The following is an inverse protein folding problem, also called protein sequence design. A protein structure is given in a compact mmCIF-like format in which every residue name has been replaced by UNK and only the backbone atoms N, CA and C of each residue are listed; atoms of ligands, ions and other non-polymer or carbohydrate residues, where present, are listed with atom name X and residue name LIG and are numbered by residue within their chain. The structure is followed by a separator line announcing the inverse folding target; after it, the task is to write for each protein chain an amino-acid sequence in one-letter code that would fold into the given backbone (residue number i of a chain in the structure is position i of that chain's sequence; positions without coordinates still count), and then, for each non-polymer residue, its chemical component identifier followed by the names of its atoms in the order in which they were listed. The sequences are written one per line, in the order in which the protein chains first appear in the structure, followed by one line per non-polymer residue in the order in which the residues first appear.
data_IF_514962484124
#
_entry.id   IF_514962484124
#
_cell.length_a   1.000
_cell.length_b   1.000
_cell.length_c   1.000
_cell.angle_alpha   90.00
_cell.angle_beta   90.00
_cell.angle_gamma   90.00
#
_symmetry.space_group_name_H-M   'P 1'
#
loop_
_entity.id
_entity.type
_entity.pdbx_description
1 polymer ?
#
# COMPACT_ATOMS: atom_id res chain seq x y z
N UNK A 1 4.71 -11.30 6.29
CA UNK A 1 4.63 -12.06 8.13
C UNK A 1 3.11 -12.09 8.14
N UNK A 2 1.79 -11.03 7.79
CA UNK A 2 0.34 -11.46 7.62
C UNK A 2 0.03 -12.90 6.92
N UNK A 3 0.90 -13.37 5.79
CA UNK A 3 0.28 -14.77 4.93
C UNK A 3 1.00 -16.00 5.62
N UNK A 4 1.74 -16.04 6.65
CA UNK A 4 2.31 -17.01 7.24
C UNK A 4 0.97 -17.01 8.38
N UNK A 5 0.53 -16.13 8.72
CA UNK A 5 -0.58 -16.75 9.88
C UNK A 5 -1.83 -16.91 9.34
N UNK A 6 -1.83 -16.59 8.27
CA UNK A 6 -3.76 -16.95 7.80
C UNK A 6 -3.21 -18.13 7.45
N UNK A 7 -1.98 -18.32 6.47
CA UNK A 7 -1.81 -20.01 6.47
C UNK A 7 -1.82 -20.85 7.65
N UNK A 8 -1.15 -20.65 8.76
CA UNK A 8 -1.17 -21.46 9.78
C UNK A 8 -3.04 -21.30 10.72
N UNK A 9 -3.45 -20.85 10.70
CA UNK A 9 -5.39 -20.34 10.62
C UNK A 9 -6.02 -21.25 10.47
N UNK A 10 -5.56 -21.22 8.78
CA UNK A 10 -6.44 -22.20 7.83
C UNK A 10 -6.56 -23.72 8.25
N UNK A 11 -5.08 -24.39 8.89
CA UNK A 11 -5.03 -25.52 9.54
C UNK A 11 -6.38 -26.23 10.56
N UNK A 12 -6.91 -24.77 10.99
CA UNK A 12 -7.33 -25.08 12.12
C UNK A 12 -8.88 -24.30 11.88
N UNK A 13 -9.46 -23.73 11.11
CA UNK A 13 -10.58 -23.01 11.09
C UNK A 13 -11.48 -23.00 9.44
N UNK A 14 -11.12 -24.53 9.33
CA UNK A 14 -11.70 -25.33 7.85
C UNK A 14 -11.44 -23.82 6.62
N UNK A 15 -10.76 -22.77 6.58
CA UNK A 15 -11.16 -21.95 5.34
C UNK A 15 -10.27 -22.00 4.67
N UNK A 16 -10.34 -21.74 3.53
CA UNK A 16 -9.61 -21.40 2.53
C UNK A 16 -8.23 -19.91 2.27
N UNK A 17 -7.31 -19.90 2.02
CA UNK A 17 -7.23 -18.84 1.74
C UNK A 17 -6.26 -18.72 0.46
N UNK A 18 -6.91 -17.86 -0.68
CA UNK A 18 -6.25 -17.42 -2.05
C UNK A 18 -5.45 -15.60 -1.58
N UNK A 19 -4.55 -16.34 -2.22
CA UNK A 19 -3.48 -15.00 -2.66
C UNK A 19 -4.13 -14.07 -3.98
N UNK A 20 -4.03 -13.55 -3.93
CA UNK A 20 -5.14 -12.75 -5.43
C UNK A 20 -3.62 -12.13 -6.52
N UNK A 21 -3.94 -12.43 -7.93
CA UNK A 21 -3.05 -12.09 -8.95
C UNK A 21 -2.38 -10.69 -8.98
N UNK A 22 -1.10 -10.44 -9.38
CA UNK A 22 -0.74 -9.36 -10.05
C UNK A 22 -0.65 -8.01 -8.83
N UNK A 23 0.22 -8.76 -7.42
CA UNK A 23 0.40 -8.55 -6.24
C UNK A 23 1.62 -7.30 -6.87
N UNK A 24 2.05 -6.90 -7.68
CA UNK A 24 3.03 -6.02 -7.74
C UNK A 24 2.48 -4.54 -8.05
N UNK A 25 1.29 -4.51 -8.29
CA UNK A 25 0.39 -3.11 -8.41
C UNK A 25 -0.58 -2.50 -7.23
N UNK A 26 0.01 -2.18 -6.68
CA UNK A 26 -0.30 -1.58 -4.97
C UNK A 26 -1.82 -0.55 -5.43
N UNK A 27 -1.45 0.31 -6.44
CA UNK A 27 -2.36 1.55 -6.96
C UNK A 27 -2.69 0.30 -8.02
N UNK A 28 -3.87 0.76 -8.59
CA UNK A 28 -4.46 0.08 -9.90
C UNK A 28 -4.56 0.65 -11.03
N UNK A 29 -3.20 1.89 -11.02
CA UNK A 29 -3.32 2.61 -12.27
C UNK A 29 -1.77 2.47 -12.51
N UNK A 30 -1.43 1.97 -13.80
CA UNK A 30 -0.12 1.95 -14.13
C UNK A 30 1.20 2.89 -13.87
N UNK A 31 1.46 2.94 -12.51
CA UNK A 31 3.06 3.50 -12.72
C UNK A 31 3.97 3.01 -13.10
N UNK A 32 4.35 3.75 -14.51
CA UNK A 32 5.32 4.19 -15.03
C UNK A 32 5.45 5.06 -16.57
N UNK A 33 4.13 5.61 -16.85
CA UNK A 33 4.21 6.35 -17.74
C UNK A 33 3.11 7.72 -18.35
N UNK A 34 2.63 8.02 -16.96
CA UNK A 34 1.33 8.96 -18.12
C UNK A 34 1.92 10.03 -15.99
N UNK A 35 3.23 10.70 -16.00
CA UNK A 35 3.21 11.43 -14.93
C UNK A 35 3.83 12.88 -16.07
N UNK A 36 4.09 13.04 -17.48
CA UNK A 36 4.36 14.35 -17.78
C UNK A 36 2.79 14.80 -18.53
N UNK A 37 2.05 14.55 -18.51
CA UNK A 37 0.45 14.94 -18.93
C UNK A 37 -0.38 15.58 -17.78
N UNK A 38 0.02 16.50 -18.01
CA UNK A 38 -1.31 17.52 -17.13
C UNK A 38 -2.64 17.40 -17.36
N UNK A 39 -3.17 16.93 -16.19
CA UNK A 39 -4.82 17.75 -15.99
C UNK A 39 -5.64 17.02 -17.29
N UNK A 40 -5.03 16.30 -18.22
CA UNK A 40 -6.43 16.08 -19.53
C UNK A 40 -6.68 14.44 -19.60
N UNK A 41 -6.09 13.28 -18.76
CA UNK A 41 -6.32 12.08 -18.75
C UNK A 41 -6.57 11.39 -17.02
N UNK A 42 -7.19 12.89 -16.37
CA UNK A 42 -7.64 12.71 -15.06
C UNK A 42 -8.95 11.46 -14.81
N UNK A 43 -9.68 11.87 -15.78
CA UNK A 43 -11.14 11.06 -16.16
C UNK A 43 -10.72 9.62 -17.02
N UNK A 44 -9.43 9.06 -17.67
CA UNK A 44 -9.12 7.93 -17.91
C UNK A 44 -8.03 7.29 -16.82
N UNK A 45 -7.39 7.96 -16.09
CA UNK A 45 -6.80 7.16 -15.02
C UNK A 45 -8.13 7.10 -13.64
N UNK A 46 -9.08 7.68 -13.37
CA UNK A 46 -9.77 7.53 -12.82
C UNK A 46 -10.71 6.23 -13.37
N UNK A 47 -10.89 6.39 -14.67
CA UNK A 47 -11.64 5.10 -14.99
C UNK A 47 -10.99 3.44 -14.86
N UNK A 48 -9.23 3.54 -15.32
CA UNK A 48 -8.66 2.53 -14.66
C UNK A 48 -8.64 1.77 -13.83
N UNK A 49 -8.70 2.99 -12.83
CA UNK A 49 -8.35 2.51 -10.84
C UNK A 49 -9.94 2.00 -11.03
N UNK A 50 -11.60 2.28 -11.47
CA UNK A 50 -12.04 1.89 -11.11
C UNK A 50 -12.35 0.45 -12.50
N UNK A 51 -12.32 0.25 -13.43
CA UNK A 51 -12.05 -0.93 -13.83
C UNK A 51 -11.33 -2.21 -13.47
N UNK A 52 -10.21 -1.86 -12.98
CA UNK A 52 -9.51 -2.78 -12.06
C UNK A 52 -9.97 -3.10 -10.96
N UNK A 53 -10.82 -2.19 -9.93
CA UNK A 53 -11.24 -2.51 -8.69
C UNK A 53 -12.45 -3.56 -8.87
N UNK A 54 -13.23 -3.23 -10.10
CA UNK A 54 -14.62 -4.08 -10.74
C UNK A 54 -13.68 -5.19 -10.77
N UNK A 55 -12.66 -5.54 -11.67
CA UNK A 55 -12.28 -6.47 -11.63
C UNK A 55 -11.88 -7.65 -10.62
N UNK A 56 -11.17 -6.60 -9.87
CA UNK A 56 -10.83 -7.35 -8.65
C UNK A 56 -12.27 -7.85 -7.81
N UNK A 57 -13.32 -7.13 -6.87
CA UNK A 57 -14.84 -7.21 -7.00
C UNK A 57 -14.79 -8.80 -7.22
N UNK A 58 -15.61 -8.47 -8.84
CA UNK A 58 -16.01 -9.32 -9.02
C UNK A 58 -15.26 -11.02 -9.28
N UNK A 59 -13.97 -10.65 -9.22
CA UNK A 59 -13.03 -12.19 -9.14
C UNK A 59 -13.57 -12.99 -7.57
N UNK A 60 -13.64 -12.32 -6.41
CA UNK A 60 -14.01 -12.33 -4.97
C UNK A 60 -15.28 -12.83 -4.93
N UNK A 61 -16.01 -12.16 -5.89
CA UNK A 61 -17.34 -12.15 -5.36
C UNK A 61 -17.66 -13.65 -5.70
N UNK A 62 -17.59 -13.73 -7.42
CA UNK A 62 -17.38 -15.14 -8.14
C UNK A 62 -17.04 -16.29 -7.38
N UNK A 63 -16.01 -16.35 -6.79
CA UNK A 63 -14.83 -17.11 -5.63
C UNK A 63 -16.12 -17.23 -4.59
N UNK A 64 -16.33 -16.20 -3.87
CA UNK A 64 -17.48 -16.12 -2.69
C UNK A 64 -18.81 -17.35 -3.00
N UNK A 65 -19.55 -17.61 -4.09
CA UNK A 65 -20.21 -18.03 -4.87
C UNK A 65 -20.34 -19.18 -5.18
N UNK A 66 -18.50 -19.88 -5.30
CA UNK A 66 -18.58 -21.13 -6.41
C UNK A 66 -17.88 -21.89 -5.09
N UNK A 67 -17.45 -21.31 -4.08
CA UNK A 67 -17.00 -21.37 -2.95
C UNK A 67 -17.73 -22.12 -1.14
N UNK A 68 -17.74 -23.25 -0.82
CA UNK A 68 -18.58 -23.73 0.06
C UNK A 68 -18.13 -23.40 1.26
N UNK A 69 -16.63 -23.00 1.53
CA UNK A 69 -16.20 -22.39 2.65
C UNK A 69 -15.87 -21.03 2.46
N UNK A 70 -15.23 -20.63 3.93
CA UNK A 70 -15.19 -18.94 4.21
C UNK A 70 -13.58 -19.51 3.48
N UNK A 71 -13.77 -17.61 2.93
CA UNK A 71 -12.35 -17.33 1.92
C UNK A 71 -11.50 -16.38 2.69
N UNK A 72 -10.50 -15.97 2.75
CA UNK A 72 -9.67 -15.07 3.22
C UNK A 72 -8.90 -14.54 1.80
N UNK A 73 -8.90 -13.22 1.79
CA UNK A 73 -7.74 -13.16 0.81
C UNK A 73 -6.59 -12.20 1.13
N UNK A 74 -5.24 -12.27 0.67
CA UNK A 74 -4.35 -11.35 0.73
C UNK A 74 -3.76 -10.76 -0.57
N UNK A 75 -3.87 -8.99 -0.56
CA UNK A 75 -2.90 -8.81 -1.62
C UNK A 75 -1.97 -7.35 -0.97
N UNK A 76 -0.84 -6.87 -2.00
CA UNK A 76 -0.63 -5.60 -1.60
C UNK A 76 -1.73 -4.49 -2.46
N UNK A 77 -2.63 -3.72 -2.15
CA UNK A 77 -3.49 -3.32 -3.13
C UNK A 77 -4.20 -2.45 -1.58
N UNK A 78 -4.57 -0.67 -2.25
CA UNK A 78 -5.11 0.10 -1.25
C UNK A 78 -6.25 -0.30 -1.05
N UNK A 79 -7.35 -0.16 0.32
CA UNK A 79 -8.38 -0.05 0.62
C UNK A 79 -9.40 0.15 -0.78
N UNK A 80 -10.54 -0.85 -0.95
CA UNK A 80 -11.76 -0.73 -1.61
C UNK A 80 -13.02 -0.81 -1.24
N UNK A 81 -13.54 0.15 -1.33
CA UNK A 81 -15.14 -0.01 -0.68
C UNK A 81 -15.77 -0.86 -1.43
N UNK A 82 -16.16 -1.64 -1.32
CA UNK A 82 -17.40 -2.76 -1.83
C UNK A 82 -18.19 -2.33 -2.54
N UNK A 83 -18.84 -1.41 -1.64
CA UNK A 83 -20.34 -0.47 -1.52
C UNK A 83 -19.90 0.21 -2.01
N UNK A 84 -19.23 0.98 -2.62
CA UNK A 84 -19.58 1.58 -3.57
C UNK A 84 -19.90 1.26 -5.38
N UNK A 85 -19.41 0.50 -5.38
CA UNK A 85 -19.75 -1.17 -6.66
C UNK A 85 -20.69 -1.79 -6.46
N UNK A 86 -21.66 -1.16 -5.44
CA UNK A 86 -22.95 -2.27 -4.69
C UNK A 86 -22.73 -3.46 -4.87
N UNK A 87 -21.65 -3.86 -4.06
CA UNK A 87 -21.59 -5.59 -3.57
C UNK A 87 -21.44 -4.89 -1.75
N UNK A 88 -21.99 -5.97 -1.43
CA UNK A 88 -21.22 -6.38 0.63
C UNK A 88 -20.07 -5.88 0.54
N UNK A 89 -19.75 -5.06 1.80
CA UNK A 89 -18.29 -5.25 1.87
C UNK A 89 -17.87 -6.21 2.72
N UNK A 90 -16.60 -7.26 2.10
CA UNK A 90 -16.30 -8.32 3.52
C UNK A 90 -15.26 -7.54 4.31
N UNK A 91 -14.81 -8.56 5.74
CA UNK A 91 -14.57 -8.06 6.16
C UNK A 91 -12.79 -8.03 6.26
N UNK A 92 -12.32 -6.40 6.37
CA UNK A 92 -11.20 -5.68 5.54
C UNK A 92 -10.25 -6.03 6.93
N UNK A 93 -8.98 -6.64 7.41
CA UNK A 93 -8.52 -6.63 8.42
C UNK A 93 -6.74 -6.56 7.24
N UNK A 94 -5.90 -4.95 8.15
CA UNK A 94 -4.63 -4.99 7.88
C UNK A 94 -4.47 -4.75 8.92
N UNK A 95 -2.51 -4.88 9.13
CA UNK A 95 -1.77 -4.50 10.19
C UNK A 95 -0.81 -3.66 10.01
N UNK A 96 -0.52 -2.37 11.23
CA UNK A 96 0.22 -1.11 10.99
C UNK A 96 1.14 -1.56 12.01
N UNK A 97 2.27 -0.83 11.19
CA UNK A 97 3.31 -0.86 12.53
C UNK A 97 3.60 0.70 12.99
N UNK A 98 4.21 0.42 13.65
CA UNK A 98 4.65 2.30 14.01
C UNK A 98 5.84 2.79 12.72
N UNK A 99 5.18 4.12 12.46
CA UNK A 99 6.31 4.41 11.29
C UNK A 99 8.00 4.18 11.68
N UNK A 100 8.38 4.77 12.64
CA UNK A 100 9.82 4.59 13.06
C UNK A 100 10.04 3.38 12.67
N UNK A 101 9.67 2.07 13.20
CA UNK A 101 9.92 0.85 12.92
C UNK A 101 10.04 0.74 11.81
N UNK A 102 9.08 1.16 10.96
CA UNK A 102 8.70 0.57 9.35
C UNK A 102 10.06 1.02 8.88
N UNK A 103 10.39 2.07 9.02
CA UNK A 103 11.10 3.03 8.24
C UNK A 103 12.77 2.03 8.53
N UNK A 104 12.96 2.21 9.75
CA UNK A 104 14.17 1.08 10.54
C UNK A 104 13.82 -0.23 9.84
N UNK A 105 12.91 -1.06 9.72
CA UNK A 105 13.18 -2.28 9.02
C UNK A 105 13.22 -2.15 7.40
N UNK A 106 13.18 -0.90 7.07
CA UNK A 106 12.97 -0.86 5.60
C UNK A 106 14.43 -0.76 5.20
N UNK A 107 15.27 -0.17 5.92
CA UNK A 107 16.73 0.32 6.23
C UNK A 107 17.52 -0.89 6.13
N UNK A 108 17.15 -1.81 6.85
CA UNK A 108 17.88 -3.57 6.72
C UNK A 108 17.19 -4.10 5.85
N UNK A 109 15.95 -4.16 5.12
CA UNK A 109 15.78 -4.94 4.23
C UNK A 109 16.76 -4.50 3.03
N UNK A 110 16.64 -3.35 2.23
CA UNK A 110 17.56 -3.02 1.83
C UNK A 110 18.80 -3.36 1.38
N UNK A 111 19.37 -3.21 2.94
CA UNK A 111 20.78 -3.78 3.36
C UNK A 111 21.11 -5.24 3.02
N UNK A 112 20.18 -6.04 3.21
CA UNK A 112 20.49 -7.38 2.99
C UNK A 112 20.42 -7.57 1.53
N UNK A 113 18.63 -7.47 1.12
CA UNK A 113 18.52 -8.09 -0.07
C UNK A 113 18.87 -7.61 -1.66
N UNK A 114 19.76 -6.10 -1.27
CA UNK A 114 19.60 -4.88 -2.86
C UNK A 114 20.43 -4.49 -2.31
N UNK A 115 21.98 -5.49 -2.71
CA UNK A 115 23.34 -4.30 -2.78
C UNK A 115 23.75 -4.15 -4.01
N UNK A 116 23.25 -4.77 -5.19
CA UNK A 116 23.60 -4.16 -6.81
C UNK A 116 22.62 -3.03 -7.46
N UNK A 117 22.00 -2.61 -7.01
CA UNK A 117 21.12 -1.41 -7.48
C UNK A 117 21.46 -0.54 -6.17
N UNK A 118 21.38 -0.65 -5.41
CA UNK A 118 21.66 0.62 -4.08
C UNK A 118 23.39 0.87 -4.28
N UNK A 119 24.00 0.48 -5.17
CA UNK A 119 25.91 0.59 -5.30
C UNK A 119 25.75 1.47 -6.61
N UNK A 120 24.70 1.42 -7.09
CA UNK A 120 24.39 2.72 -8.71
C UNK A 120 24.12 4.01 -7.99
N UNK A 121 22.65 3.98 -6.89
CA UNK A 121 22.90 4.89 -6.57
C UNK A 121 23.51 6.15 -5.59
N UNK A 122 23.49 5.11 -4.65
CA UNK A 122 24.80 5.72 -3.59
C UNK A 122 26.17 5.73 -4.02
N UNK A 123 26.51 5.61 -5.07
CA UNK A 123 28.17 5.53 -5.21
C UNK A 123 29.18 4.41 -4.46
N UNK A 124 28.62 4.03 -3.60
CA UNK A 124 29.29 3.24 -2.59
C UNK A 124 30.16 1.94 -2.14
N UNK A 125 30.64 1.26 -2.20
CA UNK A 125 31.33 0.40 -1.91
C UNK A 125 30.68 -1.08 -0.98
N UNK A 126 30.49 -2.22 -1.85
CA UNK A 126 29.87 -3.00 -0.90
C UNK A 126 30.00 -3.33 0.66
N UNK A 127 31.26 -3.24 0.62
CA UNK A 127 31.92 -3.19 2.25
C UNK A 127 31.46 -2.29 3.54
N UNK A 128 31.22 -1.11 2.67
CA UNK A 128 31.13 0.45 3.63
C UNK A 128 29.49 0.49 3.65
N UNK A 129 28.55 -0.35 2.26
CA UNK A 129 27.03 -0.28 2.58
C UNK A 129 26.57 -1.47 3.20
N UNK A 130 27.23 -2.24 3.70
CA UNK A 130 26.87 -3.81 4.58
C UNK A 130 27.16 -3.09 6.36
N UNK A 131 27.59 -1.73 6.31
CA UNK A 131 28.69 -0.86 7.43
C UNK A 131 27.70 -0.28 8.27
N UNK A 132 27.31 0.32 7.14
CA UNK A 132 26.01 1.67 7.20
C UNK A 132 25.04 1.57 8.14
N UNK A 133 25.22 2.34 9.42
CA UNK A 133 24.33 1.88 10.32
C UNK A 133 23.24 3.31 10.25
N UNK A 134 21.95 2.86 10.67
CA UNK A 134 20.86 3.43 10.55
C UNK A 134 20.73 4.90 11.06
N UNK A 135 21.41 5.10 12.44
CA UNK A 135 22.03 6.41 13.08
C UNK A 135 22.82 7.24 12.19
N UNK A 136 23.97 6.96 11.32
CA UNK A 136 24.83 7.56 10.78
C UNK A 136 23.71 8.03 9.38
N UNK A 137 22.89 7.00 8.85
CA UNK A 137 21.91 7.79 7.66
C UNK A 137 21.12 8.56 8.09
N UNK A 138 20.74 8.72 9.48
CA UNK A 138 19.69 9.41 9.96
C UNK A 138 20.17 10.98 9.70
N UNK A 139 21.84 11.04 10.49
CA UNK A 139 22.62 11.98 10.80
C UNK A 139 23.13 12.53 9.32
N UNK A 140 22.99 11.57 8.84
CA UNK A 140 23.43 12.58 7.11
C UNK A 140 22.12 13.03 6.33
N UNK A 141 21.25 12.79 7.07
CA UNK A 141 20.07 12.87 6.17
C UNK A 141 19.32 12.42 5.01
N UNK A 142 19.90 11.05 5.11
CA UNK A 142 19.86 10.28 3.52
C UNK A 142 18.73 9.88 3.29
N UNK A 143 17.85 9.94 1.57
CA UNK A 143 16.61 9.52 2.00
C UNK A 143 16.00 8.22 2.30
N UNK A 144 16.76 7.37 2.06
CA UNK A 144 16.91 5.82 2.51
C UNK A 144 16.21 5.60 4.25
N UNK A 145 16.44 6.45 4.95
CA UNK A 145 16.03 6.49 6.15
C UNK A 145 15.17 7.82 6.81
N UNK A 146 14.46 8.38 5.72
CA UNK A 146 13.67 9.74 5.85
C UNK A 146 12.10 9.48 5.41
N UNK A 147 11.48 10.22 6.55
CA UNK A 147 9.92 10.38 6.20
C UNK A 147 9.99 11.33 4.99
N UNK A 148 10.10 11.03 4.19
CA UNK A 148 9.72 12.27 2.03
C UNK A 148 8.60 11.99 1.97
N UNK A 149 7.64 13.04 2.34
CA UNK A 149 6.22 13.11 1.91
C UNK A 149 6.28 12.98 0.14
N UNK A 150 5.37 12.34 -0.64
CA UNK A 150 5.88 12.08 -1.30
C UNK A 150 6.00 10.90 -2.03
N UNK A 151 6.90 9.77 -1.16
CA UNK A 151 7.70 8.34 -2.14
C UNK A 151 6.46 7.40 -1.52
N UNK A 152 6.72 6.32 -2.44
CA UNK A 152 5.89 5.27 -2.69
C UNK A 152 6.47 4.03 -1.06
N UNK A 153 6.98 4.56 -0.30
CA UNK A 153 7.44 3.84 0.93
C UNK A 153 6.76 4.27 1.74
N UNK A 154 5.98 5.52 2.36
CA UNK A 154 5.45 6.09 2.91
C UNK A 154 3.97 5.85 2.86
N UNK A 155 3.67 4.40 2.93
CA UNK A 155 2.48 3.94 2.22
C UNK A 155 1.54 3.54 3.55
N UNK A 156 1.61 4.17 4.45
CA UNK A 156 0.66 3.30 5.48
C UNK A 156 -0.72 4.12 5.67
N UNK A 157 -1.09 5.29 5.00
CA UNK A 157 -2.18 5.76 4.96
C UNK A 157 -2.66 5.30 3.71
N UNK A 158 -2.58 5.14 2.48
CA UNK A 158 -3.11 5.13 1.54
C UNK A 158 -4.06 3.79 1.44
N UNK A 159 -3.01 2.71 2.30
CA UNK A 159 -4.04 1.11 2.08
C UNK A 159 -4.99 1.24 3.50
N UNK A 160 -5.42 2.48 3.95
CA UNK A 160 -6.60 2.53 4.40
C UNK A 160 -7.48 3.80 4.01
N UNK A 161 -6.70 4.98 3.54
CA UNK A 161 -7.67 5.91 2.93
C UNK A 161 -8.58 5.55 1.46
N UNK A 162 -7.77 4.54 0.76
CA UNK A 162 -8.26 3.98 -0.26
C UNK A 162 -7.48 4.46 -1.86
N UNK A 163 -7.97 4.26 -2.70
CA UNK A 163 -7.56 4.80 -4.10
C UNK A 163 -8.08 6.13 -4.60
N UNK A 164 -8.29 7.51 -3.51
CA UNK A 164 -9.00 8.77 -3.40
C UNK A 164 -7.32 9.12 -4.09
N UNK A 165 -6.94 10.40 -5.02
CA UNK A 165 -5.98 11.03 -5.19
C UNK A 165 -5.31 11.54 -3.67
N UNK A 166 -6.59 12.34 -2.97
CA UNK A 166 -6.19 12.82 -1.87
C UNK A 166 -5.44 12.12 -0.43
N UNK A 167 -5.57 10.64 -1.28
CA UNK A 167 -5.05 9.73 -0.27
C UNK A 167 -3.85 9.02 -0.49
N UNK A 168 -2.99 9.54 -1.84
CA UNK A 168 -1.97 9.51 -2.03
C UNK A 168 -1.12 10.49 -1.92
N UNK A 169 0.46 10.38 -1.61
CA UNK A 169 0.78 11.87 -1.84
C UNK A 169 1.29 13.04 -2.78
N UNK A 170 1.00 14.19 -3.13
CA UNK A 170 1.67 14.18 -4.31
C UNK A 170 2.72 14.22 -4.34
N UNK A 171 2.79 13.27 -5.68
CA UNK A 171 3.62 13.04 -6.88
C UNK A 171 4.88 14.36 -6.55
N UNK A 172 6.04 13.79 -5.99
CA UNK A 172 7.10 14.81 -6.41
C UNK A 172 7.22 15.89 -7.94
N UNK A 173 6.99 16.43 -7.95
CA UNK A 173 7.35 17.11 -9.53
C UNK A 173 9.13 17.32 -9.35
N UNK A 174 9.58 16.59 -9.99
CA UNK A 174 11.34 16.41 -10.59
C UNK A 174 11.73 18.21 -10.83
N UNK A 175 11.83 18.74 -9.56
CA UNK A 175 12.95 19.34 -9.63
C UNK A 175 12.57 21.45 -9.76
N UNK A 176 13.13 22.16 -9.07
CA UNK A 176 12.88 23.19 -8.87
C UNK A 176 11.56 23.91 -8.22
N UNK A 177 11.05 23.82 -7.28
CA UNK A 177 10.40 24.61 -6.18
C UNK A 177 9.56 23.55 -5.43
N UNK A 178 9.98 23.63 -4.40
CA UNK A 178 9.28 22.90 -2.95
C UNK A 178 7.43 23.24 -3.53
N UNK A 179 7.16 22.38 -3.82
CA UNK A 179 5.42 22.40 -3.34
C UNK A 179 5.30 22.82 -1.62
N UNK A 180 4.90 23.47 -1.68
CA UNK A 180 4.77 24.21 0.06
C UNK A 180 4.16 23.25 0.88
N UNK A 181 4.89 23.66 2.21
CA UNK A 181 4.65 22.48 3.40
C UNK A 181 2.56 22.46 3.30
N UNK A 182 1.97 22.29 2.43
CA UNK A 182 0.82 21.62 2.51
C UNK A 182 0.68 19.84 2.85
N UNK A 183 1.03 19.71 4.03
CA UNK A 183 0.33 18.39 4.32
C UNK A 183 -0.78 17.83 4.25
N UNK A 184 -1.00 16.79 3.56
CA UNK A 184 -2.25 15.93 3.15
C UNK A 184 -3.52 16.39 4.14
N UNK A 185 -4.61 16.95 3.78
CA UNK A 185 -5.74 17.58 4.08
C UNK A 185 -6.10 16.62 5.65
N UNK A 186 -5.88 16.54 6.38
CA UNK A 186 -6.11 15.71 7.61
C UNK A 186 -7.70 15.41 7.87
N UNK A 187 -8.09 16.04 7.61
CA UNK A 187 -9.73 16.35 7.76
C UNK A 187 -10.10 14.93 6.56
N UNK A 188 -9.64 14.89 5.15
CA UNK A 188 -10.38 14.29 4.16
C UNK A 188 -9.67 12.73 4.70
N UNK A 189 -8.27 12.37 5.25
CA UNK A 189 -7.98 11.71 5.47
C UNK A 189 -8.70 10.67 6.39
N UNK A 190 -9.02 11.29 7.97
CA UNK A 190 -9.72 10.90 8.85
C UNK A 190 -11.04 10.29 8.28
N UNK A 191 -11.68 11.19 7.71
CA UNK A 191 -13.27 10.77 6.72
C UNK A 191 -13.35 9.45 6.34
N UNK A 192 -12.00 9.25 5.85
CA UNK A 192 -12.43 7.98 4.49
C UNK A 192 -11.22 6.81 5.28
N UNK A 193 -10.61 6.77 6.22
CA UNK A 193 -9.91 6.47 7.22
C UNK A 193 -10.72 5.22 7.93
N UNK A 194 -12.01 6.37 8.68
CA UNK A 194 -13.68 5.71 9.59
C UNK A 194 -14.26 4.87 8.30
N UNK A 195 -13.93 4.81 7.54
CA UNK A 195 -15.21 3.65 6.63
C UNK A 195 -14.04 2.34 6.90
N UNK A 196 -12.87 2.46 6.78
CA UNK A 196 -11.86 0.93 6.99
C UNK A 196 -12.40 0.71 8.43
N UNK A 197 -12.33 1.39 9.23
CA UNK A 197 -12.14 1.34 10.54
C UNK A 197 -13.32 0.93 11.10
N UNK A 198 -14.55 1.65 10.91
CA UNK A 198 -15.89 1.22 11.27
C UNK A 198 -16.46 -0.13 11.16
N UNK A 199 -15.94 -0.80 10.30
CA UNK A 199 -16.05 -2.17 10.76
C UNK A 199 -16.25 -3.39 11.82
N UNK A 200 -17.49 -3.38 12.48
CA UNK A 200 -17.59 -4.33 13.45
C UNK A 200 -17.22 -5.51 13.96
N UNK A 201 -16.28 -5.93 14.24
CA UNK A 201 -15.41 -7.06 14.00
C UNK A 201 -16.45 -8.32 14.53
N UNK A 202 -17.82 -7.77 15.20
CA UNK A 202 -18.50 -8.94 16.26
C UNK A 202 -19.57 -9.29 15.38
N UNK A 203 -19.89 -8.19 14.12
CA UNK A 203 -21.19 -8.71 13.53
C UNK A 203 -21.20 -10.07 12.37
N UNK A 204 -20.06 -10.67 12.53
CA UNK A 204 -20.10 -11.50 11.21
C UNK A 204 -20.17 -12.84 12.22
N UNK A 205 -20.01 -12.78 13.98
CA UNK A 205 -20.06 -14.35 14.47
C UNK A 205 -21.40 -14.56 15.36
N UNK A 206 -22.10 -13.53 14.87
CA UNK A 206 -23.73 -13.63 15.63
C UNK A 206 -24.47 -14.79 14.49
#
# INVERSE_FOLDING_TARGET
MMVLLLRWLQAYNNFKHVSLPDGHLRQLNTENQVIQIKYQYIDIIKFINEFYQNKIINEIDDHIQNEVVPLSYDRHVYFIDFTEFGHEMPLYVNLLRDPVDKIISRFFYHHIGYTDLYKKEFNVSKKEWKKRFFQECVSRGEPLCQFIPGHKYDLSIPYFCGHNPECMPPYSLGNNGMPGNKGMPDKVIRSKMSVAMEQDPYKVFS
#
